data_IF_175160943762
#
_entry.id   IF_175160943762
#
_cell.length_a   1.000
_cell.length_b   1.000
_cell.length_c   1.000
_cell.angle_alpha   90.00
_cell.angle_beta   90.00
_cell.angle_gamma   90.00
#
_symmetry.space_group_name_H-M   'P 1'
#
loop_
_entity.id
_entity.type
_entity.pdbx_description
1 polymer ?
#
# COMPACT_ATOMS: atom_id res chain seq x y z
N UNK A 1 -1.03 -27.00 -0.17
CA UNK A 1 0.49 -27.53 0.21
C UNK A 1 1.52 -26.45 -0.41
N UNK A 2 2.20 -26.22 0.60
CA UNK A 2 2.88 -24.89 0.78
C UNK A 2 4.41 -25.81 0.50
N UNK A 3 4.47 -25.00 -0.25
CA UNK A 3 5.96 -25.81 -1.38
C UNK A 3 7.25 -25.01 -0.23
N UNK A 4 7.70 -25.96 0.76
CA UNK A 4 9.04 -26.32 1.39
C UNK A 4 10.22 -25.17 0.56
N UNK A 5 11.09 -24.43 1.25
CA UNK A 5 12.05 -24.15 0.81
C UNK A 5 13.03 -24.97 0.54
N UNK A 6 13.65 -24.88 -0.20
CA UNK A 6 14.88 -26.05 -0.70
C UNK A 6 16.31 -25.55 -0.06
N UNK A 7 17.45 -26.13 -0.60
CA UNK A 7 18.07 -26.44 0.85
C UNK A 7 19.24 -25.15 1.15
N UNK A 8 18.90 -23.73 0.85
CA UNK A 8 19.81 -22.62 1.47
C UNK A 8 20.39 -22.12 2.93
N UNK A 9 19.13 -23.14 3.43
CA UNK A 9 19.48 -23.02 5.05
C UNK A 9 20.55 -23.26 5.62
N UNK A 10 21.03 -24.67 5.14
CA UNK A 10 22.25 -25.58 5.08
C UNK A 10 23.34 -25.38 4.85
N UNK A 11 23.60 -24.22 3.40
CA UNK A 11 24.35 -23.54 3.23
C UNK A 11 25.60 -22.41 4.14
N UNK A 12 24.16 -21.09 4.49
CA UNK A 12 24.67 -20.42 5.30
C UNK A 12 25.03 -20.73 6.59
N UNK A 13 24.24 -21.73 7.52
CA UNK A 13 24.77 -22.03 8.63
C UNK A 13 25.84 -23.21 8.78
N UNK A 14 26.70 -23.52 7.72
CA UNK A 14 28.14 -24.25 6.97
C UNK A 14 28.83 -22.99 7.15
N UNK A 15 28.67 -22.15 6.42
CA UNK A 15 29.52 -20.95 5.80
C UNK A 15 29.60 -19.90 7.44
N UNK A 16 28.85 -20.09 8.34
CA UNK A 16 28.70 -19.31 9.67
C UNK A 16 29.84 -20.24 10.44
N UNK A 17 29.79 -21.35 10.45
CA UNK A 17 30.38 -22.16 10.91
C UNK A 17 31.67 -22.17 10.75
N UNK A 18 32.06 -21.88 9.66
CA UNK A 18 33.49 -22.20 9.17
C UNK A 18 34.01 -21.02 9.14
N UNK A 19 33.03 -19.70 9.13
CA UNK A 19 33.81 -18.35 9.52
C UNK A 19 34.09 -18.05 10.83
N UNK A 20 33.24 -18.78 11.50
CA UNK A 20 33.65 -18.72 13.64
C UNK A 20 34.78 -19.20 13.47
N UNK A 21 35.64 -20.51 13.20
CA UNK A 21 37.24 -21.53 12.97
C UNK A 21 37.94 -20.46 11.96
N UNK A 22 37.45 -19.57 11.20
CA UNK A 22 38.38 -18.92 10.16
C UNK A 22 38.76 -17.58 11.07
N UNK A 23 40.11 -16.80 10.59
CA UNK A 23 40.66 -15.47 10.95
C UNK A 23 41.34 -15.08 9.75
N UNK A 24 41.86 -13.96 9.79
CA UNK A 24 42.44 -13.10 8.91
C UNK A 24 42.74 -13.53 6.81
N UNK A 25 43.10 -14.12 6.17
CA UNK A 25 43.59 -14.44 5.07
C UNK A 25 42.51 -15.84 4.69
N UNK A 26 42.12 -16.36 5.48
CA UNK A 26 41.54 -17.56 5.25
C UNK A 26 39.76 -17.32 5.11
N UNK A 27 39.73 -16.07 5.76
CA UNK A 27 38.47 -15.45 5.90
C UNK A 27 38.00 -14.70 4.72
N UNK A 28 38.93 -14.33 4.02
CA UNK A 28 39.11 -13.67 2.65
C UNK A 28 38.48 -14.32 1.56
N UNK A 29 39.12 -15.71 1.62
CA UNK A 29 38.81 -16.45 0.58
C UNK A 29 37.65 -16.93 0.88
N UNK A 30 36.87 -17.37 1.97
CA UNK A 30 35.78 -17.72 2.45
C UNK A 30 34.50 -16.45 2.05
N UNK A 31 34.79 -15.89 2.06
CA UNK A 31 33.88 -14.28 1.98
C UNK A 31 34.12 -14.42 0.48
N UNK A 32 34.97 -14.35 -0.50
CA UNK A 32 34.75 -14.98 -1.83
C UNK A 32 34.26 -16.02 -2.38
N UNK A 33 33.95 -16.44 -1.64
CA UNK A 33 33.47 -18.15 -1.80
C UNK A 33 31.56 -18.01 -1.42
N UNK A 34 31.69 -17.83 0.09
CA UNK A 34 30.07 -16.81 -0.18
C UNK A 34 29.41 -15.80 -0.60
N UNK A 35 30.34 -15.05 -1.37
CA UNK A 35 29.59 -14.15 -2.58
C UNK A 35 29.73 -14.85 -3.94
N UNK A 36 30.07 -15.96 -3.93
CA UNK A 36 29.90 -16.89 -5.63
C UNK A 36 28.57 -17.86 -5.25
N UNK A 37 28.39 -18.12 -4.02
CA UNK A 37 27.60 -19.10 -3.35
C UNK A 37 25.83 -18.88 -4.01
N UNK A 38 25.12 -19.51 -4.95
CA UNK A 38 24.01 -19.27 -5.81
C UNK A 38 23.05 -19.86 -4.34
N UNK A 39 22.03 -18.96 -4.18
CA UNK A 39 20.89 -18.78 -3.17
C UNK A 39 21.30 -18.39 -2.09
N UNK A 40 22.30 -17.73 -1.57
CA UNK A 40 23.08 -16.82 -0.63
C UNK A 40 22.70 -15.35 -0.72
N UNK A 41 21.88 -14.96 -0.40
CA UNK A 41 21.74 -13.38 -0.67
C UNK A 41 21.38 -12.51 0.48
N UNK A 42 21.71 -13.24 1.60
CA UNK A 42 21.75 -13.03 3.12
C UNK A 42 23.22 -12.51 3.36
N UNK A 43 23.59 -11.52 4.33
CA UNK A 43 25.08 -11.43 4.62
C UNK A 43 25.05 -11.02 6.16
N UNK A 44 23.78 -10.59 6.45
CA UNK A 44 23.52 -9.88 7.82
C UNK A 44 24.14 -10.67 9.34
N UNK A 45 23.91 -11.85 8.82
CA UNK A 45 24.73 -13.21 10.13
C UNK A 45 26.38 -13.09 9.89
N UNK A 46 26.36 -13.22 8.70
CA UNK A 46 27.98 -13.35 8.91
C UNK A 46 28.50 -11.90 8.85
N UNK A 47 28.00 -10.92 8.73
CA UNK A 47 28.42 -9.23 8.92
C UNK A 47 28.69 -8.96 10.78
N UNK A 48 27.68 -9.80 11.47
CA UNK A 48 27.52 -9.74 12.77
C UNK A 48 28.75 -10.44 13.79
N UNK A 49 29.56 -11.31 12.97
CA UNK A 49 30.57 -12.06 13.19
C UNK A 49 31.82 -11.56 13.81
N UNK A 50 32.19 -11.24 14.83
CA UNK A 50 33.48 -11.00 15.13
C UNK A 50 34.59 -10.71 14.64
N UNK A 51 34.76 -11.89 14.31
CA UNK A 51 35.93 -12.71 12.98
C UNK A 51 35.94 -11.27 12.02
N UNK A 52 34.54 -11.33 11.25
CA UNK A 52 34.11 -10.45 10.49
C UNK A 52 34.51 -9.23 10.74
N UNK A 53 34.32 -8.39 11.80
CA UNK A 53 34.52 -7.20 12.01
C UNK A 53 36.19 -6.57 12.86
N UNK A 54 36.66 -7.41 12.88
CA UNK A 54 38.33 -7.20 12.97
C UNK A 54 38.99 -7.51 11.39
N UNK A 55 38.11 -7.71 10.09
CA UNK A 55 38.54 -7.29 9.26
C UNK A 55 38.41 -5.90 8.32
N UNK A 56 37.31 -5.14 9.54
CA UNK A 56 37.15 -4.09 8.86
C UNK A 56 38.44 -2.95 9.27
N UNK A 57 38.85 -3.27 10.22
CA UNK A 57 40.46 -2.09 10.75
C UNK A 57 41.71 -2.58 10.34
N UNK A 58 41.28 -4.11 9.29
CA UNK A 58 43.04 -5.03 8.98
C UNK A 58 42.83 -4.72 7.56
N UNK A 59 44.33 -5.00 7.12
CA UNK A 59 44.61 -5.22 5.51
C UNK A 59 43.64 -5.40 4.35
N UNK A 60 42.66 -6.51 5.05
CA UNK A 60 41.43 -6.78 4.12
C UNK A 60 40.36 -5.75 4.39
N UNK A 61 40.17 -4.84 4.85
CA UNK A 61 39.04 -3.81 4.72
C UNK A 61 38.20 -3.85 3.99
N UNK A 62 38.76 -3.66 2.48
CA UNK A 62 38.52 -3.81 0.96
C UNK A 62 37.24 -5.11 1.33
N UNK A 63 37.95 -6.40 1.59
CA UNK A 63 36.81 -7.52 1.46
C UNK A 63 35.61 -7.51 2.63
N UNK A 64 35.57 -6.59 4.19
CA UNK A 64 34.51 -6.23 4.75
C UNK A 64 33.68 -4.98 4.05
N UNK A 65 34.26 -4.29 3.60
CA UNK A 65 33.63 -3.00 2.48
C UNK A 65 32.69 -4.26 1.33
N UNK A 66 33.42 -4.94 0.38
CA UNK A 66 32.79 -5.78 -0.29
C UNK A 66 31.56 -6.13 0.26
N UNK A 67 31.49 -7.21 1.20
CA UNK A 67 30.29 -7.62 1.89
C UNK A 67 29.69 -6.72 2.45
N UNK A 68 29.56 -5.59 2.83
CA UNK A 68 28.92 -4.61 3.61
C UNK A 68 27.92 -4.03 2.12
N UNK A 69 28.84 -4.11 0.91
CA UNK A 69 28.17 -3.57 -0.43
C UNK A 69 26.91 -4.66 -0.94
N UNK A 70 27.58 -6.01 -0.58
CA UNK A 70 26.33 -6.82 -0.72
C UNK A 70 25.18 -7.07 0.08
N UNK A 71 25.39 -6.67 1.27
CA UNK A 71 24.55 -6.49 2.43
C UNK A 71 23.21 -5.55 2.03
N UNK A 72 24.19 -4.52 1.92
CA UNK A 72 23.36 -3.33 1.73
C UNK A 72 23.64 -2.16 0.56
N UNK A 73 24.82 -2.48 -0.19
CA UNK A 73 25.05 -1.61 -1.38
C UNK A 73 24.16 -1.70 -2.39
N UNK A 74 24.53 -1.28 -3.87
CA UNK A 74 23.94 -1.47 -4.68
C UNK A 74 25.02 -1.47 -6.00
N UNK A 75 24.94 -2.22 -7.00
CA UNK A 75 25.54 -2.60 -8.18
C UNK A 75 26.15 -1.07 -8.81
N UNK A 76 25.33 0.29 -8.65
CA UNK A 76 26.53 1.52 -9.26
C UNK A 76 27.33 1.89 -7.85
N UNK A 77 26.94 1.76 -6.75
CA UNK A 77 27.87 1.54 -5.94
C UNK A 77 29.53 1.58 -6.02
N UNK A 78 29.13 -0.34 -7.03
CA UNK A 78 30.20 -0.98 -7.35
C UNK A 78 31.47 -0.15 -7.98
N UNK A 79 30.80 0.44 -9.30
CA UNK A 79 30.80 1.17 -10.77
C UNK A 79 31.54 2.28 -9.91
N UNK A 80 31.00 3.12 -9.43
CA UNK A 80 31.14 4.59 -9.08
C UNK A 80 32.67 4.17 -8.04
N UNK A 81 32.93 3.68 -7.20
CA UNK A 81 34.08 3.15 -6.61
C UNK A 81 35.52 2.73 -7.48
N UNK A 82 34.93 1.96 -8.07
CA UNK A 82 35.99 1.37 -9.29
C UNK A 82 36.27 2.41 -10.22
N UNK A 83 35.55 3.62 -10.59
CA UNK A 83 35.86 4.59 -12.05
C UNK A 83 36.65 5.21 -11.74
N UNK A 84 36.37 5.85 -10.33
CA UNK A 84 37.60 6.52 -9.44
C UNK A 84 38.98 6.88 -10.12
N UNK A 85 39.57 5.28 -10.90
CA UNK A 85 40.79 5.26 -10.88
C UNK A 85 40.91 5.12 -12.37
N UNK A 86 39.92 5.02 -13.58
CA UNK A 86 39.89 4.95 -14.69
C UNK A 86 40.06 6.34 -15.55
N UNK A 87 39.97 7.47 -15.12
CA UNK A 87 40.14 8.88 -15.61
C UNK A 87 41.53 9.86 -14.81
N UNK A 88 42.56 9.23 -15.60
CA UNK A 88 43.69 10.34 -15.33
C UNK A 88 43.15 11.63 -15.81
N UNK A 89 42.93 12.23 -15.80
CA UNK A 89 42.80 14.21 -15.50
C UNK A 89 42.21 14.68 -14.40
N UNK A 90 43.11 15.37 -13.89
CA UNK A 90 42.69 16.43 -13.08
C UNK A 90 41.88 17.75 -13.62
N UNK A 91 40.63 17.36 -13.33
CA UNK A 91 39.96 18.92 -13.48
C UNK A 91 39.46 19.48 -12.53
N UNK A 92 40.62 20.35 -12.40
CA UNK A 92 40.42 22.03 -10.98
C UNK A 92 39.24 22.43 -10.98
N UNK A 93 38.66 22.09 -9.88
CA UNK A 93 37.83 23.01 -8.91
C UNK A 93 36.40 23.11 -9.45
N UNK A 94 35.39 22.88 -8.36
CA UNK A 94 34.64 23.47 -7.48
C UNK A 94 33.77 22.61 -6.05
N UNK A 95 33.58 23.55 -5.21
CA UNK A 95 33.95 23.38 -3.41
C UNK A 95 32.57 22.34 -4.23
N UNK A 96 32.07 21.90 -2.50
CA UNK A 96 30.87 21.78 -1.96
C UNK A 96 30.38 20.39 -2.80
N UNK A 97 30.90 19.13 -1.99
CA UNK A 97 30.11 18.34 -1.84
C UNK A 97 30.69 17.47 -0.72
N UNK A 98 30.35 17.59 0.21
CA UNK A 98 30.94 16.74 1.76
C UNK A 98 30.09 15.48 1.98
N UNK A 99 31.17 14.72 1.94
CA UNK A 99 31.02 13.50 1.78
C UNK A 99 32.65 12.35 2.65
N UNK A 100 32.36 12.49 4.19
CA UNK A 100 33.69 11.81 4.75
C UNK A 100 34.23 10.80 3.91
N UNK A 101 35.83 10.97 4.00
CA UNK A 101 36.60 9.82 2.96
C UNK A 101 37.04 8.97 4.45
N UNK A 102 36.88 7.78 4.40
CA UNK A 102 37.25 6.28 4.59
C UNK A 102 37.27 5.14 3.65
N UNK A 103 38.65 4.83 3.26
CA UNK A 103 38.67 3.76 2.35
C UNK A 103 37.80 3.86 1.22
N UNK A 104 37.76 4.41 0.33
CA UNK A 104 37.51 4.10 -1.27
C UNK A 104 37.77 3.57 -2.32
N UNK A 105 39.40 3.04 -2.29
CA UNK A 105 39.87 3.10 -2.83
C UNK A 105 40.54 1.21 -2.96
N UNK A 106 40.11 0.58 -4.10
CA UNK A 106 40.47 -1.00 -4.30
C UNK A 106 39.15 -1.81 -3.17
N UNK A 107 37.75 -1.46 -3.83
CA UNK A 107 37.16 -2.73 -3.60
C UNK A 107 37.87 -3.94 -4.54
N UNK A 108 37.67 -5.58 -4.17
CA UNK A 108 38.41 -6.24 -5.02
C UNK A 108 38.08 -6.66 -6.37
N UNK A 109 38.57 -7.03 -7.18
CA UNK A 109 37.75 -7.55 -8.46
C UNK A 109 37.14 -8.57 -8.63
N UNK A 110 35.77 -8.16 -9.01
CA UNK A 110 34.37 -8.95 -8.92
C UNK A 110 34.67 -10.00 -9.93
N UNK A 111 34.46 -11.61 -9.59
CA UNK A 111 33.83 -12.47 -10.85
C UNK A 111 32.72 -12.11 -11.38
N UNK A 112 32.55 -12.70 -12.28
CA UNK A 112 31.61 -12.27 -13.40
C UNK A 112 30.11 -13.02 -12.77
N UNK A 113 30.16 -14.18 -12.01
CA UNK A 113 29.13 -14.78 -10.84
C UNK A 113 28.71 -13.29 -10.26
N UNK A 114 29.40 -12.88 -9.33
CA UNK A 114 29.47 -12.21 -8.09
C UNK A 114 29.47 -10.59 -8.51
N UNK A 115 29.12 -10.39 -9.76
CA UNK A 115 28.68 -9.11 -10.40
C UNK A 115 27.28 -9.46 -10.99
N UNK A 116 27.03 -10.53 -11.54
CA UNK A 116 25.60 -10.86 -11.45
C UNK A 116 25.06 -11.08 -10.76
N UNK A 117 25.70 -11.24 -9.18
CA UNK A 117 24.78 -11.16 -7.85
C UNK A 117 24.27 -9.88 -7.46
N UNK A 118 25.56 -8.70 -7.58
CA UNK A 118 25.00 -7.85 -7.09
C UNK A 118 24.28 -7.38 -8.05
N UNK A 119 23.88 -7.12 -9.31
CA UNK A 119 22.78 -6.89 -10.49
C UNK A 119 21.95 -6.92 -10.04
N UNK A 120 21.70 -9.00 -9.62
CA UNK A 120 20.16 -9.12 -8.81
C UNK A 120 20.11 -8.56 -7.51
N UNK A 121 20.72 -8.35 -6.44
CA UNK A 121 20.82 -7.60 -5.97
C UNK A 121 19.88 -6.29 -5.68
N UNK A 122 20.27 -5.69 -6.52
CA UNK A 122 20.07 -4.38 -7.40
C UNK A 122 18.82 -4.00 -7.34
N UNK A 123 18.51 -5.07 -8.38
CA UNK A 123 17.07 -5.45 -8.84
C UNK A 123 16.33 -5.74 -7.50
N UNK A 124 16.30 -6.71 -6.74
CA UNK A 124 15.64 -6.83 -5.72
C UNK A 124 15.78 -5.43 -4.93
N UNK A 125 16.67 -4.68 -4.39
CA UNK A 125 16.47 -3.31 -3.70
C UNK A 125 15.47 -2.45 -4.78
N UNK A 126 15.61 -2.17 -5.84
CA UNK A 126 14.33 -1.53 -6.46
C UNK A 126 13.33 -1.75 -6.28
N UNK A 127 12.94 -3.36 -6.66
CA UNK A 127 11.70 -3.86 -6.25
C UNK A 127 10.96 -3.52 -5.15
N UNK A 128 12.26 -3.52 -4.26
CA UNK A 128 11.58 -3.39 -2.71
C UNK A 128 10.80 -2.13 -2.53
N UNK A 129 11.24 -1.15 -3.66
CA UNK A 129 10.55 0.49 -3.30
C UNK A 129 9.35 0.49 -4.83
N UNK A 130 9.66 -0.23 -5.65
CA UNK A 130 8.94 0.36 -6.99
C UNK A 130 8.39 -1.50 -7.63
N UNK A 131 6.97 -1.46 -7.54
CA UNK A 131 6.63 -2.61 -8.03
C UNK A 131 6.01 -2.91 -9.65
N UNK A 132 6.81 -1.81 -10.59
CA UNK A 132 6.86 -2.02 -11.78
C UNK A 132 8.24 -0.94 -11.82
N UNK A 133 9.18 -1.30 -12.59
CA UNK A 133 10.30 -1.22 -12.70
C UNK A 133 10.83 -1.14 -14.22
N UNK A 134 10.81 0.52 -14.53
CA UNK A 134 11.15 0.46 -16.10
C UNK A 134 12.79 0.11 -16.26
N UNK A 135 12.50 -0.49 -17.76
CA UNK A 135 14.27 -0.83 -18.70
C UNK A 135 14.51 -0.11 -18.40
N UNK A 136 14.59 1.40 -18.70
CA UNK A 136 15.84 2.64 -18.63
C UNK A 136 16.54 2.76 -16.82
N UNK A 137 15.89 2.39 -16.26
CA UNK A 137 16.51 2.39 -14.88
C UNK A 137 17.06 1.05 -14.26
N UNK A 138 17.02 0.19 -15.00
CA UNK A 138 17.53 -1.03 -14.66
C UNK A 138 19.19 -0.99 -15.89
N UNK A 139 18.56 -0.60 -17.14
CA UNK A 139 20.09 -0.70 -18.24
C UNK A 139 21.06 0.43 -17.71
N UNK A 140 20.75 1.71 -16.88
CA UNK A 140 21.01 2.86 -16.40
C UNK A 140 21.82 2.09 -14.75
N UNK A 141 21.05 1.91 -13.47
CA UNK A 141 21.90 1.09 -12.54
C UNK A 141 22.63 -0.12 -12.50
N UNK A 142 22.43 -1.02 -13.59
CA UNK A 142 23.17 -2.04 -13.98
C UNK A 142 24.46 -1.72 -15.08
N UNK A 143 24.63 -0.99 -15.44
CA UNK A 143 25.46 -0.43 -16.43
C UNK A 143 25.13 -1.50 -17.33
N UNK A 144 24.20 -1.51 -18.25
CA UNK A 144 24.11 -2.54 -19.21
C UNK A 144 23.15 -1.94 -20.43
N UNK A 145 24.11 -2.44 -21.33
CA UNK A 145 24.21 -1.72 -22.85
C UNK A 145 23.09 -2.19 -23.54
N UNK A 146 22.27 -3.74 -23.36
CA UNK A 146 22.00 -4.13 -24.72
C UNK A 146 20.63 -4.83 -23.51
N UNK A 147 19.68 -4.91 -24.56
CA UNK A 147 18.08 -5.41 -24.17
C UNK A 147 18.19 -6.50 -23.87
N UNK A 148 19.01 -7.56 -24.49
CA UNK A 148 19.06 -9.04 -24.54
C UNK A 148 19.53 -9.53 -23.12
N UNK A 149 21.07 -8.83 -22.60
CA UNK A 149 21.76 -9.40 -21.88
C UNK A 149 20.80 -8.56 -20.08
N UNK A 150 19.96 -7.73 -20.52
CA UNK A 150 19.49 -7.37 -19.26
C UNK A 150 18.03 -8.22 -18.93
N UNK A 151 17.25 -8.96 -20.14
CA UNK A 151 16.43 -9.88 -19.94
C UNK A 151 16.49 -10.87 -19.64
N UNK A 152 18.21 -11.82 -20.39
CA UNK A 152 18.49 -12.91 -19.92
C UNK A 152 18.79 -13.04 -18.18
N UNK A 153 19.52 -11.81 -17.20
CA UNK A 153 19.60 -11.50 -16.15
C UNK A 153 18.36 -11.61 -15.40
N UNK A 154 17.46 -10.70 -15.90
CA UNK A 154 16.21 -10.87 -14.96
C UNK A 154 15.57 -12.55 -15.08
N UNK A 155 15.49 -13.11 -16.25
CA UNK A 155 15.50 -14.20 -16.11
C UNK A 155 16.00 -15.24 -15.26
N UNK A 156 17.34 -14.76 -15.16
CA UNK A 156 18.12 -15.54 -14.38
C UNK A 156 17.53 -15.53 -12.96
N UNK A 157 17.38 -14.24 -12.49
CA UNK A 157 17.11 -14.02 -11.31
C UNK A 157 15.47 -14.61 -10.95
N UNK A 158 14.49 -14.67 -12.00
CA UNK A 158 13.27 -15.59 -11.81
C UNK A 158 13.67 -17.48 -11.63
N UNK A 159 14.32 -17.40 -12.54
CA UNK A 159 14.94 -18.79 -12.14
C UNK A 159 15.67 -19.54 -10.99
N UNK A 160 16.13 -18.54 -10.04
CA UNK A 160 16.56 -18.92 -8.74
C UNK A 160 15.71 -18.02 -7.90
N UNK A 161 14.65 -17.86 -8.27
CA UNK A 161 13.63 -17.16 -7.17
C UNK A 161 13.89 -16.15 -6.20
N UNK A 162 14.67 -15.73 -6.62
CA UNK A 162 15.13 -14.10 -6.00
C UNK A 162 13.67 -13.01 -6.03
N UNK A 163 13.37 -13.25 -7.61
CA UNK A 163 12.01 -12.20 -7.88
C UNK A 163 11.28 -12.99 -8.61
N UNK A 164 9.53 -12.91 -8.32
CA UNK A 164 8.90 -13.46 -9.22
C UNK A 164 7.91 -12.16 -9.60
N UNK A 165 7.58 -12.57 -10.96
CA UNK A 165 7.22 -11.18 -11.70
C UNK A 165 7.18 -11.65 -12.99
N UNK A 166 6.61 -10.56 -14.14
CA UNK A 166 6.33 -10.65 -15.48
C UNK A 166 6.90 -9.39 -16.34
N UNK A 167 7.60 -9.80 -17.41
CA UNK A 167 8.09 -8.94 -18.05
C UNK A 167 7.27 -8.14 -19.33
N UNK A 168 6.92 -7.16 -19.03
CA UNK A 168 5.88 -6.85 -20.35
C UNK A 168 6.99 -6.14 -21.40
N UNK A 169 7.46 -6.38 -22.09
CA UNK A 169 8.40 -5.80 -23.46
C UNK A 169 7.73 -4.68 -24.13
N UNK A 170 6.26 -5.06 -23.76
CA UNK A 170 5.59 -3.82 -24.69
C UNK A 170 5.94 -2.28 -24.10
N UNK A 171 5.27 -2.30 -22.96
CA UNK A 171 5.68 -1.04 -21.89
C UNK A 171 7.13 -0.75 -21.51
N UNK A 172 8.12 -2.09 -21.99
CA UNK A 172 9.07 -1.85 -21.34
C UNK A 172 9.45 -1.56 -19.88
N UNK A 173 8.63 -2.33 -19.04
CA UNK A 173 8.79 -2.39 -17.41
C UNK A 173 9.04 -4.08 -17.16
N UNK A 174 9.14 -4.16 -15.91
CA UNK A 174 9.51 -5.45 -15.13
C UNK A 174 8.04 -5.08 -14.02
N UNK A 175 7.41 -5.42 -14.10
CA UNK A 175 6.18 -5.99 -13.17
C UNK A 175 6.46 -7.14 -11.89
N UNK A 176 6.71 -6.70 -10.87
CA UNK A 176 7.44 -7.68 -9.32
C UNK A 176 6.59 -7.82 -8.48
N UNK A 177 5.85 -9.01 -8.69
CA UNK A 177 4.77 -9.71 -7.55
C UNK A 177 5.11 -9.47 -5.98
N UNK A 178 6.73 -10.50 -6.26
CA UNK A 178 7.39 -10.89 -4.87
C UNK A 178 8.82 -11.12 -4.90
N UNK A 179 9.46 -10.41 -4.52
CA UNK A 179 10.88 -10.31 -4.27
C UNK A 179 11.50 -11.24 -2.99
N UNK A 180 12.40 -11.72 -2.86
CA UNK A 180 13.46 -11.86 -1.65
C UNK A 180 13.57 -10.72 -0.35
N UNK A 181 13.62 -11.08 0.54
CA UNK A 181 14.72 -10.00 1.67
C UNK A 181 15.86 -10.06 1.63
N UNK A 182 16.43 -8.60 1.17
CA UNK A 182 17.52 -8.08 1.65
C UNK A 182 18.09 -8.19 3.02
N UNK A 183 19.15 -7.88 3.35
CA UNK A 183 19.86 -7.48 4.80
C UNK A 183 19.22 -6.15 5.01
N UNK A 184 18.58 -5.74 6.19
CA UNK A 184 17.99 -4.62 6.86
C UNK A 184 18.75 -4.47 7.83
N UNK A 185 19.50 -2.60 7.87
CA UNK A 185 19.82 -2.05 8.92
C UNK A 185 19.46 -1.68 9.91
N UNK A 186 19.88 -1.68 11.20
CA UNK A 186 19.60 -1.57 12.44
C UNK A 186 18.47 -0.34 12.67
N UNK A 187 19.33 0.86 11.49
CA UNK A 187 18.51 2.06 11.61
C UNK A 187 17.18 2.16 10.79
N UNK A 188 16.94 1.35 10.00
CA UNK A 188 15.94 0.99 8.85
C UNK A 188 14.86 0.13 9.71
N UNK A 189 14.49 -0.10 10.76
CA UNK A 189 13.74 -1.10 11.59
C UNK A 189 12.78 -0.04 11.53
N UNK A 190 12.57 1.07 12.08
CA UNK A 190 11.91 1.99 12.72
C UNK A 190 11.10 2.57 11.72
N UNK A 191 11.53 2.47 10.39
CA UNK A 191 11.04 2.96 9.16
C UNK A 191 9.74 2.01 9.02
N UNK A 192 10.27 0.28 8.76
CA UNK A 192 10.01 -0.67 9.06
C UNK A 192 8.37 -0.91 9.47
N UNK A 193 9.09 -0.20 11.01
CA UNK A 193 7.60 0.14 11.81
C UNK A 193 6.50 1.22 11.52
N UNK A 194 7.04 2.21 11.15
CA UNK A 194 6.10 3.26 10.74
C UNK A 194 5.44 2.75 9.37
N UNK A 195 5.80 2.02 8.29
CA UNK A 195 4.98 1.75 7.36
C UNK A 195 4.13 0.82 7.64
N UNK A 196 4.25 0.30 8.14
CA UNK A 196 3.42 -1.20 9.11
C UNK A 196 2.23 -0.52 9.50
N UNK A 197 2.81 0.75 10.33
CA UNK A 197 1.87 1.19 11.67
C UNK A 197 0.78 1.96 10.47
N UNK A 198 1.57 2.59 9.57
CA UNK A 198 0.33 3.30 8.43
C UNK A 198 -0.60 2.55 7.74
N UNK A 199 0.20 1.42 7.39
CA UNK A 199 -1.03 0.56 6.60
C UNK A 199 -1.70 -0.20 7.79
N UNK A 200 -1.89 -0.09 8.95
CA UNK A 200 -2.70 -0.96 9.90
C UNK A 200 -3.88 0.48 10.19
N UNK A 201 -3.24 1.27 9.83
CA UNK A 201 -4.22 2.84 9.88
C UNK A 201 -4.95 3.05 9.08
N UNK A 202 -4.32 2.87 7.74
CA UNK A 202 -5.50 2.22 7.13
C UNK A 202 -6.20 1.92 6.86
N UNK A 203 -6.12 0.51 7.28
CA UNK A 203 -7.37 -0.29 7.07
C UNK A 203 -8.31 0.08 7.88
N UNK A 204 -7.22 0.25 9.26
CA UNK A 204 -8.79 0.84 9.93
C UNK A 204 -9.73 1.93 9.87
N UNK A 205 -9.00 2.90 9.21
CA UNK A 205 -9.94 4.22 8.38
C UNK A 205 -10.80 3.38 7.35
N UNK A 206 -10.55 2.41 6.26
CA UNK A 206 -11.41 1.69 5.96
C UNK A 206 -12.47 0.93 6.48
N UNK A 207 -12.30 0.46 7.37
CA UNK A 207 -12.67 -1.01 8.34
C UNK A 207 -14.26 0.50 8.66
N UNK A 208 -13.64 1.52 9.62
CA UNK A 208 -14.53 2.27 10.34
C UNK A 208 -15.55 2.96 9.15
N UNK A 209 -14.98 3.74 7.80
CA UNK A 209 -15.42 3.83 6.76
C UNK A 209 -16.79 3.14 6.52
N UNK A 210 -16.40 1.60 6.19
CA UNK A 210 -17.53 1.14 6.29
C UNK A 210 -18.78 1.05 7.34
N UNK A 211 -18.15 0.83 8.26
CA UNK A 211 -19.07 0.71 9.33
C UNK A 211 -19.75 1.74 9.23
N UNK A 212 -19.61 2.93 9.59
CA UNK A 212 -20.35 4.34 9.45
C UNK A 212 -21.41 4.52 8.26
N UNK A 213 -20.66 3.88 6.49
CA UNK A 213 -21.80 3.55 5.45
C UNK A 213 -22.69 2.84 6.23
N UNK A 214 -22.73 1.38 6.68
CA UNK A 214 -23.78 0.48 7.26
C UNK A 214 -24.18 1.38 7.93
N UNK A 215 -23.99 1.83 9.25
CA UNK A 215 -24.99 2.81 9.96
C UNK A 215 -25.81 4.05 9.29
N UNK A 216 -24.84 4.54 8.45
CA UNK A 216 -26.08 5.55 7.93
C UNK A 216 -27.11 5.11 7.18
N UNK A 217 -26.79 3.78 6.07
CA UNK A 217 -27.49 3.17 5.28
C UNK A 217 -29.09 2.32 6.43
N UNK A 218 -28.78 1.81 7.46
CA UNK A 218 -29.58 1.40 8.43
C UNK A 218 -30.29 2.76 8.85
N UNK A 219 -29.77 4.05 9.43
CA UNK A 219 -30.82 4.48 9.54
C UNK A 219 -31.55 5.54 8.32
N UNK A 220 -31.15 5.58 7.68
CA UNK A 220 -31.78 6.12 5.97
C UNK A 220 -33.11 5.12 6.00
N UNK A 221 -32.80 3.81 6.30
CA UNK A 221 -33.58 2.46 6.12
C UNK A 221 -34.98 2.68 7.38
N UNK A 222 -34.98 3.06 8.44
CA UNK A 222 -35.05 3.11 9.36
C UNK A 222 -36.01 4.63 9.48
N UNK A 223 -35.80 5.49 8.92
CA UNK A 223 -36.20 6.89 8.54
C UNK A 223 -37.35 6.73 7.81
N UNK A 224 -36.85 6.06 6.80
CA UNK A 224 -38.06 5.92 5.37
C UNK A 224 -38.50 5.13 5.62
N UNK A 225 -38.71 3.51 6.97
CA UNK A 225 -39.88 2.88 7.02
C UNK A 225 -40.32 3.59 8.38
N UNK A 226 -40.73 4.75 8.73
CA UNK A 226 -41.18 5.44 9.97
C UNK A 226 -41.86 6.50 8.86
N UNK A 227 -41.43 6.95 8.23
CA UNK A 227 -42.30 8.32 6.80
C UNK A 227 -43.22 7.42 6.37
N UNK A 228 -42.80 6.18 5.93
CA UNK A 228 -43.76 5.35 4.94
C UNK A 228 -45.20 4.81 6.20
N UNK A 229 -44.82 4.44 6.94
CA UNK A 229 -45.76 4.10 7.89
C UNK A 229 -46.56 5.27 8.52
N UNK A 230 -46.05 6.47 8.72
CA UNK A 230 -46.96 7.91 8.46
C UNK A 230 -47.67 8.11 7.70
N UNK A 231 -47.35 8.01 6.18
CA UNK A 231 -47.93 8.50 5.16
C UNK A 231 -49.51 7.30 5.10
N UNK A 232 -48.98 6.02 5.30
CA UNK A 232 -49.99 4.70 5.14
C UNK A 232 -50.92 5.19 6.17
N UNK A 233 -50.49 5.12 7.86
CA UNK A 233 -51.54 6.18 8.67
C UNK A 233 -52.50 7.38 8.15
N UNK A 234 -51.51 8.18 7.84
CA UNK A 234 -52.83 8.93 7.36
C UNK A 234 -53.40 9.23 5.77
N UNK A 235 -53.21 8.08 5.32
CA UNK A 235 -54.35 7.85 4.23
C UNK A 235 -55.53 7.01 4.33
N UNK A 236 -54.82 6.15 5.44
CA UNK A 236 -56.11 5.19 6.22
C UNK A 236 -56.82 5.72 6.93
N UNK A 237 -56.38 6.98 7.36
CA UNK A 237 -57.15 7.94 8.26
C UNK A 237 -57.87 9.09 7.08
N UNK A 238 -57.41 9.41 6.81
CA UNK A 238 -58.42 10.29 5.51
C UNK A 238 -59.56 9.48 4.73
N UNK A 239 -58.89 7.82 4.44
CA UNK A 239 -60.04 7.01 3.83
C UNK A 239 -61.30 7.07 4.91
N UNK A 240 -60.92 6.88 6.54
CA UNK A 240 -61.66 6.64 7.22
C UNK A 240 -62.99 7.95 7.37
N UNK A 241 -62.18 8.96 7.50
CA UNK A 241 -62.97 10.04 6.94
C UNK A 241 -64.19 10.72 6.32
N UNK A 242 -63.30 10.24 5.12
CA UNK A 242 -64.03 11.01 3.71
C UNK A 242 -65.24 9.90 3.56
N UNK A 243 -65.31 8.28 4.02
CA UNK A 243 -66.30 7.02 4.39
C UNK A 243 -67.13 7.78 5.43
N UNK A 244 -67.09 8.64 6.45
CA UNK A 244 -67.58 8.68 8.18
C UNK A 244 -68.57 10.08 7.00
N UNK A 245 -67.54 10.89 6.44
CA UNK A 245 -68.34 12.33 5.87
C UNK A 245 -69.44 11.43 4.88
N UNK A 246 -69.39 10.86 3.95
CA UNK A 246 -70.38 10.30 2.68
C UNK A 246 -71.21 9.81 3.37
N UNK A 247 -71.36 8.74 4.29
CA UNK A 247 -72.53 8.20 4.93
C UNK A 247 -73.12 9.15 6.01
N UNK A 248 -72.42 10.43 6.29
CA UNK A 248 -73.26 11.53 7.30
C UNK A 248 -74.18 12.14 6.24
N UNK A 249 -73.83 12.30 4.82
CA UNK A 249 -74.56 13.01 4.01
C UNK A 249 -75.37 12.51 3.36
N UNK A 250 -75.01 10.84 2.83
CA UNK A 250 -76.41 9.93 2.66
C UNK A 250 -77.44 9.98 3.68
N UNK A 251 -77.53 10.10 5.02
CA UNK A 251 -78.17 10.36 6.36
C UNK A 251 -79.13 11.64 6.25
N UNK A 252 -78.14 12.70 6.57
CA UNK A 252 -79.05 14.27 5.81
C UNK A 252 -79.71 14.57 5.00
N UNK A 253 -79.05 13.85 3.58
CA UNK A 253 -80.13 13.28 2.25
C UNK A 253 -81.34 13.10 2.35
N UNK A 254 -81.48 11.75 3.08
CA UNK A 254 -82.35 10.87 3.54
C UNK A 254 -83.43 11.87 4.05
N UNK A 255 -83.08 12.14 5.49
CA UNK A 255 -83.87 12.98 5.96
C UNK A 255 -84.52 14.17 5.68
N UNK A 256 -83.92 14.54 4.67
CA UNK A 256 -84.31 16.40 3.96
C UNK A 256 -85.40 15.74 3.21
N UNK A 257 -85.50 14.45 2.39
CA UNK A 257 -86.38 13.91 1.55
C UNK A 257 -87.80 13.57 2.44
N UNK A 258 -87.62 12.85 3.90
CA UNK A 258 -88.24 12.55 4.65
C UNK A 258 -88.98 14.38 4.95
N UNK A 259 -88.60 15.16 5.36
CA UNK A 259 -89.14 16.29 5.78
C UNK A 259 -89.37 17.54 4.31
N UNK A 260 -89.72 16.85 3.43
CA UNK A 260 -90.55 17.63 1.99
C UNK A 260 -91.82 17.07 1.76
N UNK A 261 -92.35 16.23 2.76
CA UNK A 261 -93.76 15.15 2.78
C UNK A 261 -94.94 16.05 3.84
N UNK A 262 -94.88 16.99 3.78
CA UNK A 262 -95.64 17.84 4.75
C UNK A 262 -96.15 19.24 4.02
N UNK A 263 -97.27 19.48 4.01
CA UNK A 263 -97.34 21.16 3.33
C UNK A 263 -97.15 22.30 4.26
N UNK A 264 -97.15 23.34 3.73
CA UNK A 264 -96.88 24.59 5.10
C UNK A 264 -98.06 24.73 5.75
N UNK A 265 -97.97 25.69 7.25
CA UNK A 265 -99.15 26.57 7.33
C UNK A 265 -98.37 27.61 8.41
N UNK A 266 -98.80 29.04 7.84
CA UNK A 266 -98.86 29.61 8.94
C UNK A 266 -97.19 30.65 9.15
N UNK A 267 -97.34 31.86 9.19
CA UNK A 267 -96.53 32.64 9.57
C UNK A 267 -96.35 33.24 11.55
N UNK A 268 -95.20 33.88 11.46
CA UNK A 268 -94.83 34.18 12.22
C UNK A 268 -93.13 35.06 12.07
N UNK A 269 -93.26 36.71 12.43
CA UNK A 269 -92.09 37.45 12.42
C UNK A 269 -90.66 37.64 13.20
N UNK A 270 -89.75 38.29 12.57
CA UNK A 270 -88.77 38.54 13.18
C UNK A 270 -88.34 39.06 14.85
N UNK A 271 -87.53 39.33 15.23
CA UNK A 271 -86.16 40.07 14.99
C UNK A 271 -84.45 39.50 14.59
N UNK A 272 -84.22 40.24 14.32
CA UNK A 272 -82.37 40.35 14.17
C UNK A 272 -81.65 39.97 15.63
N UNK A 273 -80.29 40.12 15.26
CA UNK A 273 -79.58 40.24 16.02
C UNK A 273 -77.93 39.81 15.40
N UNK A 274 -77.08 41.03 14.82
CA UNK A 274 -75.55 41.49 14.45
C UNK A 274 -74.32 40.76 14.89
N UNK A 275 -73.65 40.78 14.25
CA UNK A 275 -71.71 40.85 14.69
C UNK A 275 -71.33 39.31 14.58
N UNK A 276 -70.26 39.37 13.96
CA UNK A 276 -68.78 40.16 13.82
C UNK A 276 -67.77 39.92 13.16
N UNK A 277 -66.88 40.73 12.85
CA UNK A 277 -65.39 40.80 11.39
C UNK A 277 -64.44 40.32 11.81
N UNK A 278 -63.52 39.80 11.08
CA UNK A 278 -61.87 40.07 11.25
C UNK A 278 -61.67 38.26 11.51
N UNK A 279 -60.35 37.85 11.04
CA UNK A 279 -59.73 38.92 9.97
C UNK A 279 -58.75 37.32 9.51
N UNK A 280 -58.18 37.20 8.23
CA UNK A 280 -56.86 36.77 7.52
C UNK A 280 -55.48 37.07 8.80
N UNK A 281 -54.80 36.12 8.59
CA UNK A 281 -53.32 36.34 8.83
C UNK A 281 -52.73 34.93 7.62
N UNK A 282 -51.14 35.53 7.36
CA UNK A 282 -50.48 34.69 6.56
C UNK A 282 -49.53 34.27 7.20
N UNK A 283 -48.25 33.52 7.03
CA UNK A 283 -46.97 32.95 6.90
C UNK A 283 -46.69 32.25 8.33
N UNK A 284 -45.45 31.33 8.37
CA UNK A 284 -44.53 31.11 7.23
C UNK A 284 -43.79 30.35 7.86
N UNK A 285 -43.22 29.56 7.03
CA UNK A 285 -41.85 28.61 6.57
C UNK A 285 -41.06 29.48 7.67
N UNK A 286 -39.97 28.63 7.92
CA UNK A 286 -38.70 28.75 8.36
C UNK A 286 -38.41 27.30 8.66
#
# INVERSE_FOLDING_TARGET
MAGEQKPSCNLLEQFILLAKGTSGSALTTLISQVLEAPGVYVFGELLELPNVQELAEGPNAAYFQLLNLFAYGTYPDYVGSNHLHRTSEPAHLNGDTFWCEANKDNLPELTGAQKNKLKHLTIVSLAARMKCIPYSVLLKDLDMRNLRELEDLIIEAVYTDIIQGKLDQRNQVLEVDFCIGRDIQKKDISNIMKTLQEWCDGCEAVLLGIEQQVLRANQYKENHHRTQQQVETEVTNIKKTLKATASSSAQEMEQQLVERECPPHAEQRQPTKKMSKVKGLVSSRH
#
